data_IF_829598367960
#
_entry.id   IF_829598367960
#
_cell.length_a   1.000
_cell.length_b   1.000
_cell.length_c   1.000
_cell.angle_alpha   90.00
_cell.angle_beta   90.00
_cell.angle_gamma   90.00
#
_symmetry.space_group_name_H-M   'P 1'
#
loop_
_entity.id
_entity.type
_entity.pdbx_description
1 polymer ?
#
# COMPACT_ATOMS: atom_id res chain seq x y z
N UNK A 1 12.56 15.22 40.77
CA UNK A 1 13.22 13.34 40.41
C UNK A 1 14.47 13.72 41.04
N UNK A 2 14.72 12.59 41.88
CA UNK A 2 15.93 13.12 42.40
C UNK A 2 17.20 12.48 41.26
N UNK A 3 18.49 13.04 41.65
CA UNK A 3 19.80 12.36 40.59
C UNK A 3 20.34 10.84 41.04
N UNK A 4 19.36 10.77 41.87
CA UNK A 4 19.84 8.82 42.21
C UNK A 4 19.02 8.71 41.13
N UNK A 5 17.77 8.59 40.86
CA UNK A 5 16.84 8.38 40.39
C UNK A 5 17.33 7.94 39.03
N UNK A 6 17.96 9.37 38.76
CA UNK A 6 18.53 9.43 36.74
C UNK A 6 19.51 8.39 36.90
N UNK A 7 20.34 8.74 37.64
CA UNK A 7 21.62 7.91 37.72
C UNK A 7 21.23 6.12 38.02
N UNK A 8 20.20 5.87 38.42
CA UNK A 8 19.88 4.15 38.29
C UNK A 8 19.47 3.67 37.05
N UNK A 9 18.64 5.21 36.59
CA UNK A 9 17.99 4.63 34.74
C UNK A 9 19.62 4.20 34.12
N UNK A 10 20.21 5.43 34.12
CA UNK A 10 21.48 5.58 32.90
C UNK A 10 22.23 3.95 33.35
N UNK A 11 22.78 3.45 34.60
CA UNK A 11 23.17 2.80 34.92
C UNK A 11 22.30 1.12 34.60
N UNK A 12 21.28 1.26 34.29
CA UNK A 12 20.53 0.29 33.59
C UNK A 12 20.48 0.30 32.08
N UNK A 13 20.02 1.61 31.48
CA UNK A 13 20.43 1.31 30.25
C UNK A 13 21.64 0.90 29.64
N UNK A 14 23.28 1.11 30.47
CA UNK A 14 23.71 0.62 30.19
C UNK A 14 24.28 -0.22 30.03
N UNK A 15 23.90 -1.02 30.89
CA UNK A 15 23.64 -2.60 31.27
C UNK A 15 22.55 -3.30 29.77
N UNK A 16 21.39 -2.78 29.62
CA UNK A 16 20.88 -3.33 28.40
C UNK A 16 21.76 -3.34 27.05
N UNK A 17 22.11 -2.04 27.18
CA UNK A 17 22.96 -1.86 25.84
C UNK A 17 24.29 -2.86 25.33
N UNK A 18 24.86 -2.74 26.87
CA UNK A 18 26.07 -4.42 26.78
C UNK A 18 25.62 -5.67 26.59
N UNK A 19 23.64 -5.90 27.18
CA UNK A 19 23.63 -7.44 26.77
C UNK A 19 22.95 -7.44 25.22
N UNK A 20 22.52 -6.45 24.37
CA UNK A 20 22.39 -5.82 23.35
C UNK A 20 23.18 -6.63 21.95
N UNK A 21 24.94 -6.24 22.69
CA UNK A 21 26.09 -6.54 21.97
C UNK A 21 26.31 -7.43 22.33
N UNK A 22 26.14 -8.48 22.95
CA UNK A 22 26.40 -9.78 23.74
C UNK A 22 25.50 -10.61 22.72
N UNK A 23 24.05 -10.52 22.44
CA UNK A 23 23.19 -11.12 21.62
C UNK A 23 23.24 -10.77 20.53
N UNK A 24 23.60 -11.13 18.72
CA UNK A 24 23.63 -11.01 17.50
C UNK A 24 22.13 -11.10 17.87
N UNK A 25 21.54 -10.06 17.56
CA UNK A 25 20.16 -9.81 16.85
C UNK A 25 20.19 -10.52 15.53
N UNK A 26 20.51 -11.96 15.29
CA UNK A 26 20.30 -13.23 14.19
C UNK A 26 18.54 -13.00 13.78
N UNK A 27 17.58 -11.89 13.54
CA UNK A 27 16.56 -12.08 12.98
C UNK A 27 16.51 -12.92 12.08
N UNK A 28 16.19 -14.24 12.02
CA UNK A 28 15.98 -15.45 11.45
C UNK A 28 15.47 -14.66 10.34
N UNK A 29 16.34 -15.12 8.76
CA UNK A 29 15.88 -14.89 7.91
C UNK A 29 14.49 -15.30 7.25
N UNK A 30 13.26 -14.60 7.51
CA UNK A 30 12.13 -15.54 7.26
C UNK A 30 12.27 -15.75 6.25
N UNK A 31 11.87 -16.62 5.56
CA UNK A 31 11.79 -17.55 4.42
C UNK A 31 11.12 -16.48 3.34
N UNK A 32 9.95 -15.79 3.42
CA UNK A 32 8.94 -15.23 2.93
C UNK A 32 9.44 -14.26 2.69
N UNK A 33 10.52 -13.13 3.72
CA UNK A 33 11.24 -12.12 3.79
C UNK A 33 11.80 -12.13 2.02
N UNK A 34 11.25 -11.66 0.81
CA UNK A 34 12.17 -11.67 -0.13
C UNK A 34 12.70 -9.94 -0.64
N UNK A 35 13.69 -9.50 -0.43
CA UNK A 35 14.60 -7.88 -0.96
C UNK A 35 13.85 -7.98 -2.00
N UNK A 36 12.95 -6.95 -2.81
CA UNK A 36 12.48 -6.69 -3.67
C UNK A 36 14.36 -6.34 -4.65
N UNK A 37 13.93 -7.36 -5.78
CA UNK A 37 15.22 -6.68 -6.95
C UNK A 37 14.97 -5.11 -7.34
N UNK A 38 15.65 -4.23 -7.21
CA UNK A 38 15.77 -3.19 -8.17
C UNK A 38 15.25 -3.09 -8.64
N UNK A 39 14.07 -2.42 -8.90
CA UNK A 39 13.23 -2.20 -10.18
C UNK A 39 14.12 -1.73 -10.88
N UNK A 40 13.85 -3.08 -12.00
CA UNK A 40 14.35 -2.75 -13.77
C UNK A 40 13.59 -2.13 -14.23
N UNK A 41 13.78 -0.52 -13.99
CA UNK A 41 12.83 -0.06 -14.43
C UNK A 41 12.17 -0.12 -15.85
N UNK A 42 11.12 -0.11 -15.44
CA UNK A 42 9.96 -0.36 -16.55
C UNK A 42 10.63 0.84 -17.35
N UNK A 43 11.24 0.41 -18.54
CA UNK A 43 11.12 0.85 -19.66
C UNK A 43 10.12 1.63 -20.14
N UNK A 44 10.01 2.80 -19.93
CA UNK A 44 8.55 3.77 -20.29
C UNK A 44 8.68 3.50 -22.10
N UNK A 45 7.11 3.11 -22.07
CA UNK A 45 7.60 2.64 -24.00
C UNK A 45 6.95 3.91 -24.39
N UNK A 46 7.37 4.70 -25.64
CA UNK A 46 7.32 6.41 -25.45
C UNK A 46 6.61 6.82 -26.12
N UNK A 47 5.55 5.63 -26.79
CA UNK A 47 4.37 6.16 -27.17
C UNK A 47 3.47 6.22 -25.86
N UNK A 48 3.76 5.71 -24.80
CA UNK A 48 3.19 5.57 -23.19
C UNK A 48 2.97 7.08 -22.88
N UNK A 49 4.66 7.59 -22.23
CA UNK A 49 4.57 8.53 -22.54
C UNK A 49 4.04 9.85 -23.37
N UNK A 50 3.77 9.76 -24.13
CA UNK A 50 3.24 10.34 -25.39
C UNK A 50 1.45 10.66 -24.89
N UNK A 51 1.11 9.40 -24.86
CA UNK A 51 -0.42 9.24 -24.70
C UNK A 51 -0.81 9.57 -23.38
N UNK A 52 -0.13 9.47 -22.30
CA UNK A 52 -0.22 10.09 -20.97
C UNK A 52 1.30 10.24 -20.22
N UNK A 53 1.20 11.84 -20.20
CA UNK A 53 2.76 12.45 -19.94
C UNK A 53 3.13 12.95 -18.81
N UNK A 54 1.60 12.53 -17.59
CA UNK A 54 1.36 12.83 -16.29
C UNK A 54 2.07 11.30 -15.70
N UNK A 55 2.52 10.13 -16.81
CA UNK A 55 2.66 9.00 -15.87
C UNK A 55 4.38 9.24 -15.16
N UNK A 56 4.91 10.35 -15.80
CA UNK A 56 6.76 10.43 -15.41
C UNK A 56 6.23 11.42 -13.79
N UNK A 57 5.37 12.20 -13.71
CA UNK A 57 5.11 12.62 -12.25
C UNK A 57 4.35 11.43 -11.47
N UNK A 58 4.90 11.68 -10.27
CA UNK A 58 4.88 10.57 -9.38
C UNK A 58 3.39 11.22 -8.45
N UNK A 59 2.92 10.77 -9.45
CA UNK A 59 1.10 10.83 -8.78
C UNK A 59 0.68 10.02 -7.63
N UNK A 60 1.45 9.45 -7.54
CA UNK A 60 1.02 8.01 -6.15
C UNK A 60 1.56 8.83 -4.99
N UNK A 61 3.22 9.78 -5.28
CA UNK A 61 3.62 10.41 -3.83
C UNK A 61 3.13 11.68 -3.26
N UNK A 62 2.89 12.48 -4.69
CA UNK A 62 1.73 13.79 -4.29
C UNK A 62 -0.19 13.75 -4.04
N UNK A 63 -0.14 13.80 -2.51
CA UNK A 63 -1.44 13.38 -2.28
C UNK A 63 -2.16 14.93 -2.69
N UNK A 64 -3.25 14.27 -3.98
CA UNK A 64 -4.51 15.39 -4.60
C UNK A 64 -5.34 16.27 -2.95
N UNK A 65 -5.23 17.17 -3.15
CA UNK A 65 -5.65 18.22 -2.21
C UNK A 65 -7.46 17.27 -2.32
N UNK A 66 -8.23 17.47 -1.53
CA UNK A 66 -9.69 17.46 -1.13
C UNK A 66 -10.20 18.09 -2.77
N UNK A 67 -10.51 19.08 -3.23
CA UNK A 67 -10.48 19.84 -4.10
C UNK A 67 -10.32 18.86 -5.79
N UNK A 68 -9.09 18.63 -5.46
CA UNK A 68 -8.50 18.00 -7.10
C UNK A 68 -9.20 16.69 -6.76
N UNK A 69 -8.91 15.91 -6.05
CA UNK A 69 -9.49 14.89 -5.69
C UNK A 69 -11.12 14.60 -6.16
N UNK A 70 -11.84 15.81 -5.75
CA UNK A 70 -13.15 15.72 -6.32
C UNK A 70 -13.67 15.98 -7.66
N UNK A 71 -13.14 16.56 -8.11
CA UNK A 71 -13.05 17.06 -9.83
C UNK A 71 -12.57 15.93 -10.73
N UNK A 72 -11.13 15.32 -10.09
CA UNK A 72 -10.86 14.18 -10.52
C UNK A 72 -12.59 12.85 -10.82
N UNK A 73 -12.65 12.88 -9.64
CA UNK A 73 -13.68 11.92 -9.42
C UNK A 73 -15.14 12.11 -10.57
N UNK A 74 -15.77 13.79 -10.56
CA UNK A 74 -16.31 14.09 -10.89
C UNK A 74 -16.12 14.27 -12.45
N UNK A 75 -15.01 14.46 -13.06
CA UNK A 75 -14.92 14.79 -14.57
C UNK A 75 -14.51 13.44 -15.33
N UNK A 76 -14.20 12.04 -14.50
CA UNK A 76 -14.38 10.79 -15.23
C UNK A 76 -15.71 10.68 -15.34
N UNK A 77 -15.72 10.46 -16.91
CA UNK A 77 -17.12 9.89 -17.70
C UNK A 77 -17.55 8.87 -16.99
N UNK A 78 -18.48 8.42 -16.69
CA UNK A 78 -19.00 6.96 -16.14
C UNK A 78 -18.66 6.10 -17.15
N UNK A 79 -18.38 5.16 -16.67
CA UNK A 79 -17.42 4.16 -17.82
C UNK A 79 -18.42 3.72 -18.32
N UNK A 80 -19.56 4.08 -19.04
CA UNK A 80 -20.48 3.54 -19.83
C UNK A 80 -19.40 2.39 -21.23
N UNK A 81 -18.52 2.92 -21.80
CA UNK A 81 -17.77 2.33 -22.56
C UNK A 81 -17.43 0.94 -22.41
N UNK A 82 -16.79 0.87 -21.72
CA UNK A 82 -16.60 -1.10 -20.85
C UNK A 82 -17.88 -2.00 -20.56
N UNK A 83 -18.39 -2.40 -21.74
CA UNK A 83 -19.22 -3.28 -21.18
C UNK A 83 -18.30 -4.28 -20.35
N UNK A 84 -17.77 -4.37 -19.08
CA UNK A 84 -17.35 -5.69 -18.52
C UNK A 84 -18.34 -6.21 -17.78
N UNK A 85 -18.20 -7.43 -18.32
CA UNK A 85 -19.11 -8.77 -17.53
C UNK A 85 -18.47 -9.39 -16.56
N UNK A 86 -19.00 -8.75 -15.54
CA UNK A 86 -18.87 -9.45 -13.84
C UNK A 86 -17.99 -11.20 -13.82
N UNK A 87 -16.85 -11.04 -13.56
CA UNK A 87 -16.40 -12.46 -13.53
C UNK A 87 -17.68 -13.50 -13.04
N UNK A 88 -17.97 -14.50 -13.34
CA UNK A 88 -18.75 -15.28 -12.87
C UNK A 88 -18.87 -15.51 -11.06
N UNK A 89 -19.70 -15.41 -10.48
CA UNK A 89 -19.92 -15.67 -9.36
C UNK A 89 -19.60 -17.43 -8.97
N UNK A 90 -18.69 -17.78 -7.75
CA UNK A 90 -18.62 -19.05 -7.49
C UNK A 90 -19.64 -19.70 -6.95
N UNK A 91 -20.19 -20.74 -7.38
CA UNK A 91 -21.47 -21.71 -7.22
C UNK A 91 -21.24 -21.75 -5.59
N UNK A 92 -20.12 -22.00 -4.68
CA UNK A 92 -19.97 -22.15 -3.44
C UNK A 92 -20.26 -20.85 -2.88
N UNK A 93 -20.47 -19.38 -3.43
CA UNK A 93 -20.39 -18.10 -3.25
C UNK A 93 -22.15 -18.52 -1.60
N UNK A 94 -21.79 -17.98 -1.08
CA UNK A 94 -23.00 -18.21 0.18
C UNK A 94 -24.38 -16.99 -0.78
N UNK A 95 -25.39 -17.50 -0.54
CA UNK A 95 -26.94 -16.85 -0.69
C UNK A 95 -26.64 -15.24 -0.38
N UNK A 96 -26.35 -15.02 0.77
CA UNK A 96 -26.02 -13.44 1.28
C UNK A 96 -25.08 -12.87 0.31
N UNK A 97 -23.96 -13.46 -0.05
CA UNK A 97 -22.74 -12.60 -1.14
C UNK A 97 -23.74 -13.07 -2.55
N UNK A 98 -24.32 -13.73 -3.05
CA UNK A 98 -24.74 -13.59 -4.76
C UNK A 98 -25.69 -12.63 -4.35
N UNK A 99 -26.62 -12.54 -3.59
CA UNK A 99 -27.32 -11.09 -3.40
C UNK A 99 -27.27 -9.59 -3.19
N UNK A 100 -26.10 -9.54 -2.55
CA UNK A 100 -25.20 -8.38 -2.81
C UNK A 100 -24.62 -7.82 -3.65
N UNK A 101 -24.33 -9.11 -4.08
CA UNK A 101 -23.69 -8.80 -5.93
C UNK A 101 -24.43 -8.61 -6.94
N UNK A 102 -25.61 -9.12 -6.78
CA UNK A 102 -27.01 -8.26 -7.98
C UNK A 102 -27.47 -7.52 -7.24
N UNK A 103 -27.15 -6.83 -6.18
CA UNK A 103 -27.74 -5.49 -5.91
C UNK A 103 -26.61 -4.44 -6.34
N UNK A 104 -25.73 -4.68 -5.92
CA UNK A 104 -24.72 -3.82 -6.76
C UNK A 104 -24.24 -3.55 -8.26
N UNK A 105 -24.72 -4.91 -8.84
CA UNK A 105 -24.77 -4.71 -10.36
C UNK A 105 -25.66 -3.76 -10.68
N UNK A 106 -26.84 -3.24 -10.27
CA UNK A 106 -27.81 -2.46 -10.55
C UNK A 106 -27.51 -0.97 -10.25
N UNK A 107 -26.39 -0.75 -9.52
CA UNK A 107 -25.32 0.76 -9.29
C UNK A 107 -24.75 0.85 -10.58
N UNK A 108 -23.90 0.29 -10.85
CA UNK A 108 -23.28 0.59 -12.21
C UNK A 108 -23.95 1.30 -13.01
#
# INVERSE_FOLDING_TARGET
MSEDTNAKIQALSDKFDRLLLLMPIEEPEDRFIVTRPPTTDLTIYPELVNALPSIEEDFFRIPLTEDERKDAIYSCPRSSSMNCQPPPLNDSASAAVKKADATLHGIQ
#
